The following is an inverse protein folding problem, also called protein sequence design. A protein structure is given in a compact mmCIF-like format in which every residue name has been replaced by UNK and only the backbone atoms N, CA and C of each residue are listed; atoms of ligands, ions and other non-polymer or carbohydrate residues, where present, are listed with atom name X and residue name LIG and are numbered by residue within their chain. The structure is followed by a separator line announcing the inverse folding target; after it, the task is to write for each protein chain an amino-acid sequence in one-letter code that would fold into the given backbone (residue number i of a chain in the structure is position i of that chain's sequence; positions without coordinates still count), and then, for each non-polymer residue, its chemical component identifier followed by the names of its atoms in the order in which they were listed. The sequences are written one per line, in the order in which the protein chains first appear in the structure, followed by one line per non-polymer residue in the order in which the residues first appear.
data_IF_896380570450
#
_entry.id   IF_896380570450
#
_cell.length_a   1.000
_cell.length_b   1.000
_cell.length_c   1.000
_cell.angle_alpha   90.00
_cell.angle_beta   90.00
_cell.angle_gamma   90.00
#
_symmetry.space_group_name_H-M   'P 1'
#
loop_
_entity.id
_entity.type
_entity.pdbx_description
1 polymer ?
#
# COMPACT_ATOMS: atom_id res chain seq x y z
N UNK A 1 -50.98 58.82 -16.38
CA UNK A 1 -50.63 57.64 -15.61
C UNK A 1 -49.45 56.82 -16.26
N UNK A 2 -49.13 56.27 -17.54
CA UNK A 2 -48.16 55.46 -18.52
C UNK A 2 -46.64 56.02 -17.88
N UNK A 3 -46.56 57.70 -18.45
CA UNK A 3 -45.37 57.70 -17.86
C UNK A 3 -44.76 57.61 -16.41
N UNK A 4 -45.75 57.58 -15.57
CA UNK A 4 -45.32 56.97 -14.48
C UNK A 4 -45.16 55.40 -14.09
N UNK A 5 -45.54 54.89 -14.96
CA UNK A 5 -45.56 53.34 -14.46
C UNK A 5 -44.03 53.16 -15.27
N UNK A 6 -43.79 53.67 -16.48
CA UNK A 6 -42.29 53.77 -17.18
C UNK A 6 -41.33 54.14 -16.43
N UNK A 7 -40.70 54.98 -15.56
CA UNK A 7 -40.32 55.98 -14.93
C UNK A 7 -39.91 54.66 -13.30
N UNK A 8 -41.04 54.35 -13.15
CA UNK A 8 -41.10 53.02 -12.06
C UNK A 8 -40.36 52.30 -12.03
N UNK A 9 -40.61 51.36 -13.62
CA UNK A 9 -39.94 50.28 -13.80
C UNK A 9 -38.19 50.68 -14.09
N UNK A 10 -38.22 51.66 -14.65
CA UNK A 10 -36.76 52.14 -14.79
C UNK A 10 -36.04 52.20 -13.60
N UNK A 11 -36.74 52.51 -12.23
CA UNK A 11 -35.62 52.58 -10.88
C UNK A 11 -35.73 51.15 -10.86
N UNK A 12 -37.08 50.47 -11.18
CA UNK A 12 -36.45 49.18 -10.48
C UNK A 12 -35.43 48.84 -11.03
N UNK A 13 -35.40 48.47 -12.43
CA UNK A 13 -34.31 47.58 -13.31
C UNK A 13 -32.72 48.34 -12.61
N UNK A 14 -32.61 49.62 -12.61
CA UNK A 14 -31.82 50.35 -11.95
C UNK A 14 -31.11 49.45 -10.80
N UNK A 15 -32.41 49.10 -10.00
CA UNK A 15 -32.13 48.66 -8.42
C UNK A 15 -31.65 47.32 -8.30
N UNK A 16 -32.19 46.41 -9.87
CA UNK A 16 -31.67 45.00 -10.43
C UNK A 16 -30.43 44.74 -10.56
N UNK A 17 -29.97 45.63 -11.32
CA UNK A 17 -28.59 46.28 -12.11
C UNK A 17 -27.70 46.36 -10.75
N UNK A 18 -27.85 46.66 -9.60
CA UNK A 18 -27.06 47.29 -8.88
C UNK A 18 -26.63 45.88 -7.71
N UNK A 19 -27.89 45.37 -7.62
CA UNK A 19 -28.26 44.18 -6.55
C UNK A 19 -27.19 42.79 -7.43
N UNK A 20 -27.42 43.17 -8.55
CA UNK A 20 -26.78 41.49 -9.57
C UNK A 20 -25.52 42.10 -9.71
N UNK A 21 -25.10 43.37 -9.90
CA UNK A 21 -23.58 43.66 -9.65
C UNK A 21 -23.00 43.54 -8.39
N UNK A 22 -23.49 43.16 -7.42
CA UNK A 22 -23.01 43.36 -5.89
C UNK A 22 -22.86 41.78 -5.89
N UNK A 23 -23.92 41.40 -6.22
CA UNK A 23 -23.95 39.56 -6.15
C UNK A 23 -23.00 38.95 -7.22
N UNK A 24 -22.33 39.38 -8.40
CA UNK A 24 -21.50 38.88 -8.85
C UNK A 24 -20.26 38.98 -8.88
N UNK A 25 -20.16 40.40 -7.96
CA UNK A 25 -18.84 41.11 -7.79
C UNK A 25 -18.89 39.84 -6.30
N UNK A 26 -19.31 40.00 -6.04
CA UNK A 26 -18.89 38.49 -4.52
C UNK A 26 -18.77 37.18 -4.87
N UNK A 27 -19.30 36.86 -6.25
CA UNK A 27 -19.42 35.30 -6.14
C UNK A 27 -17.98 35.33 -7.24
N UNK A 28 -17.34 36.10 -7.78
CA UNK A 28 -16.00 36.15 -9.22
C UNK A 28 -14.93 36.57 -8.28
N UNK A 29 -15.24 36.88 -7.52
CA UNK A 29 -13.85 37.53 -6.32
C UNK A 29 -12.45 36.10 -6.39
N UNK A 30 -11.65 35.93 -7.47
CA UNK A 30 -11.27 34.55 -7.73
C UNK A 30 -9.97 34.28 -6.17
N UNK A 31 -9.94 35.37 -5.79
CA UNK A 31 -9.99 35.20 -4.37
C UNK A 31 -10.27 33.89 -3.12
N UNK A 32 -11.49 33.84 -3.50
CA UNK A 32 -12.20 32.17 -2.74
C UNK A 32 -12.24 31.39 -3.68
N UNK A 33 -11.79 31.40 -4.65
CA UNK A 33 -10.94 30.32 -6.02
C UNK A 33 -9.40 29.50 -5.36
N UNK A 34 -8.85 30.60 -4.97
CA UNK A 34 -6.93 30.58 -4.36
C UNK A 34 -8.00 30.01 -2.58
N UNK A 35 -8.41 30.83 -1.56
CA UNK A 35 -8.61 30.17 -0.58
C UNK A 35 -9.23 28.33 -0.23
N UNK A 36 -9.77 28.42 -1.18
CA UNK A 36 -10.58 26.96 -1.63
C UNK A 36 -9.43 25.96 -2.30
N UNK A 37 -8.66 26.09 -2.72
CA UNK A 37 -7.56 25.58 -3.41
C UNK A 37 -6.66 25.27 -2.16
N UNK A 38 -5.87 26.42 -1.01
CA UNK A 38 -5.49 26.06 0.04
C UNK A 38 -6.46 24.97 0.89
N UNK A 39 -7.23 25.36 1.01
CA UNK A 39 -8.01 24.32 2.08
C UNK A 39 -8.58 23.34 1.21
N UNK A 40 -8.32 22.95 0.00
CA UNK A 40 -8.50 21.47 -1.25
C UNK A 40 -6.60 20.84 -0.03
N UNK A 41 -6.03 22.05 -0.39
CA UNK A 41 -4.37 20.90 0.00
C UNK A 41 -3.95 20.93 1.19
N UNK A 42 -4.61 21.74 2.39
CA UNK A 42 -4.47 21.17 3.68
C UNK A 42 -4.99 19.97 4.04
N UNK A 43 -6.54 19.89 3.24
CA UNK A 43 -7.19 18.51 3.36
C UNK A 43 -6.54 17.57 2.75
N UNK A 44 -6.22 17.53 2.15
CA UNK A 44 -4.88 16.76 1.24
C UNK A 44 -3.85 16.19 1.79
N UNK A 45 -3.38 17.52 2.34
CA UNK A 45 -2.09 17.09 3.42
C UNK A 45 -2.61 15.76 4.76
N UNK A 46 -3.90 16.34 5.39
CA UNK A 46 -4.23 15.54 6.34
C UNK A 46 -4.26 14.38 5.88
N UNK A 47 -5.18 14.08 4.74
CA UNK A 47 -5.85 12.73 4.24
C UNK A 47 -4.37 11.98 3.97
N UNK A 48 -3.36 12.56 3.35
CA UNK A 48 -1.94 11.84 3.36
C UNK A 48 -1.52 11.34 4.42
N UNK A 49 -1.38 12.35 5.28
CA UNK A 49 -0.86 11.95 6.81
C UNK A 49 -1.69 10.87 7.68
N UNK A 50 -2.70 10.91 7.67
CA UNK A 50 -3.37 9.73 8.29
C UNK A 50 -3.37 8.89 7.56
N UNK A 51 -3.48 8.61 6.64
CA UNK A 51 -3.84 7.42 5.87
C UNK A 51 -1.80 6.83 5.84
N UNK A 52 -0.87 7.43 5.95
CA UNK A 52 0.44 7.33 6.31
C UNK A 52 0.77 6.59 7.54
N UNK A 53 -0.05 7.17 8.40
CA UNK A 53 0.07 7.15 9.78
C UNK A 53 -0.65 5.75 9.78
N UNK A 54 -2.02 5.29 9.43
CA UNK A 54 -2.58 4.04 9.80
C UNK A 54 -1.72 2.83 9.13
N UNK A 55 -1.31 3.47 7.99
CA UNK A 55 -0.27 2.41 7.15
C UNK A 55 0.78 1.96 7.97
N UNK A 56 1.32 2.99 8.42
CA UNK A 56 2.23 2.73 9.35
C UNK A 56 2.31 1.97 10.33
N UNK A 57 1.11 1.61 11.06
CA UNK A 57 0.78 1.11 12.19
C UNK A 57 0.10 -0.62 11.69
N UNK A 58 -0.30 -0.55 10.43
CA UNK A 58 -0.42 -1.80 9.63
C UNK A 58 0.67 -2.86 9.64
N UNK A 59 1.75 -1.59 8.50
CA UNK A 59 2.95 -2.06 8.97
C UNK A 59 3.32 -3.12 9.89
N UNK A 60 4.06 -1.87 10.88
CA UNK A 60 4.11 -2.82 12.24
C UNK A 60 3.41 -3.91 12.77
N UNK A 61 2.37 -3.94 12.78
CA UNK A 61 2.03 -4.66 13.12
C UNK A 61 2.03 -6.17 12.21
N UNK A 62 1.68 -5.95 11.21
CA UNK A 62 2.38 -7.02 10.32
C UNK A 62 4.02 -7.61 10.10
N UNK A 63 4.70 -6.82 10.89
CA UNK A 63 6.43 -6.87 10.87
C UNK A 63 6.28 -7.87 12.09
N UNK A 64 5.72 -7.40 13.18
CA UNK A 64 5.57 -8.34 14.54
C UNK A 64 5.00 -9.38 13.92
N UNK A 65 4.30 -9.69 13.20
CA UNK A 65 3.06 -10.99 13.27
C UNK A 65 4.04 -11.66 12.34
N UNK A 66 5.02 -11.51 11.80
CA UNK A 66 5.70 -12.15 10.53
C UNK A 66 7.27 -12.21 11.48
N UNK A 67 7.37 -11.56 12.41
CA UNK A 67 8.88 -11.98 13.31
C UNK A 67 8.29 -13.06 14.71
N UNK A 68 6.73 -13.05 14.74
CA UNK A 68 6.47 -14.05 15.43
C UNK A 68 6.88 -15.76 14.71
N UNK A 69 6.37 -15.11 13.46
CA UNK A 69 6.11 -16.34 12.97
C UNK A 69 7.35 -17.36 12.31
N UNK A 70 8.55 -16.35 12.24
CA UNK A 70 9.86 -16.47 12.12
C UNK A 70 10.84 -17.20 13.41
N UNK A 71 10.01 -16.84 14.68
CA UNK A 71 10.05 -17.70 15.93
C UNK A 71 10.20 -18.86 16.02
N UNK A 72 8.89 -19.22 15.28
CA UNK A 72 8.09 -20.20 15.85
C UNK A 72 8.78 -21.00 15.18
N UNK A 73 9.14 -20.97 13.44
CA UNK A 73 9.61 -21.29 12.60
C UNK A 73 11.51 -21.98 12.92
N UNK A 74 12.08 -20.74 13.58
CA UNK A 74 13.00 -21.58 14.15
C UNK A 74 13.48 -22.06 15.56
N UNK A 75 12.07 -22.18 15.80
CA UNK A 75 12.19 -23.02 17.50
C UNK A 75 11.71 -24.69 16.65
N UNK A 76 11.07 -24.75 15.98
CA UNK A 76 10.53 -26.02 15.26
C UNK A 76 11.53 -27.01 14.48
N UNK A 77 12.78 -25.43 13.19
CA UNK A 77 13.90 -25.71 13.21
C UNK A 77 15.02 -26.86 14.30
N UNK A 78 14.95 -25.94 15.03
CA UNK A 78 15.77 -26.69 16.57
C UNK A 78 15.55 -27.42 16.77
N UNK A 79 13.97 -28.13 17.35
CA UNK A 79 13.64 -29.36 17.26
C UNK A 79 13.68 -29.93 16.39
N UNK A 80 13.58 -30.29 14.93
CA UNK A 80 14.01 -31.39 14.00
C UNK A 80 15.10 -31.29 14.07
N UNK A 81 16.04 -30.21 13.85
CA UNK A 81 17.22 -30.72 14.32
C UNK A 81 17.91 -31.86 15.37
N UNK A 82 17.23 -31.23 16.77
CA UNK A 82 17.57 -32.10 17.56
C UNK A 82 17.14 -33.52 17.59
N UNK A 83 15.84 -33.88 16.36
CA UNK A 83 15.46 -35.00 16.31
C UNK A 83 16.45 -35.60 15.40
N UNK A 84 17.35 -35.13 14.48
CA UNK A 84 17.88 -35.39 13.33
C UNK A 84 18.97 -35.80 14.04
N UNK A 85 19.67 -35.25 14.68
CA UNK A 85 20.77 -35.43 15.31
C UNK A 85 20.94 -36.88 16.52
N UNK A 86 19.89 -36.91 17.30
CA UNK A 86 19.25 -38.30 17.71
C UNK A 86 19.24 -39.27 16.88
N UNK A 87 18.38 -39.44 15.81
CA UNK A 87 18.19 -40.20 14.79
C UNK A 87 19.70 -40.83 14.11
N UNK A 88 20.88 -40.24 13.75
CA UNK A 88 22.14 -39.83 13.51
C UNK A 88 22.78 -40.59 14.57
N UNK A 89 22.54 -40.23 15.95
CA UNK A 89 23.41 -41.29 16.58
C UNK A 89 22.91 -42.83 16.90
N UNK A 90 21.74 -42.77 16.70
CA UNK A 90 20.96 -44.21 16.84
C UNK A 90 21.06 -45.01 15.49
N UNK A 91 21.60 -43.94 14.40
CA UNK A 91 22.25 -44.93 13.46
C UNK A 91 23.49 -45.71 13.20
N UNK A 92 24.62 -44.43 14.09
CA UNK A 92 26.06 -44.72 14.18
C UNK A 92 25.85 -45.91 15.03
N UNK A 93 25.47 -45.85 15.96
CA UNK A 93 25.44 -46.86 16.94
C UNK A 93 25.27 -48.04 16.17
N UNK A 94 24.49 -48.41 15.54
CA UNK A 94 23.83 -49.39 14.97
C UNK A 94 24.42 -49.81 14.38
N UNK A 95 25.27 -49.27 13.46
CA UNK A 95 26.04 -49.36 12.49
C UNK A 95 27.64 -49.88 12.80
N UNK A 96 27.68 -49.58 14.17
CA UNK A 96 29.06 -49.99 14.80
C UNK A 96 28.61 -51.03 15.51
N UNK A 97 27.21 -51.68 15.76
CA UNK A 97 27.01 -52.76 16.13
C UNK A 97 27.11 -53.84 15.25
N UNK A 98 26.49 -53.56 13.93
CA UNK A 98 26.29 -54.73 12.72
C UNK A 98 27.37 -54.95 11.96
N UNK A 99 28.54 -53.72 12.13
CA UNK A 99 29.77 -54.27 11.81
C UNK A 99 30.32 -55.42 12.14
N UNK A 100 30.73 -56.41 11.63
CA UNK A 100 31.67 -57.65 12.70
C UNK A 100 32.88 -56.61 12.89
N UNK A 101 33.14 -56.99 13.83
CA UNK A 101 34.73 -56.76 14.47
C UNK A 101 35.73 -57.61 13.60
N UNK A 102 36.22 -56.90 12.97
CA UNK A 102 37.48 -57.44 12.36
C UNK A 102 38.78 -56.42 12.89
N UNK A 103 39.49 -57.24 14.15
CA UNK A 103 40.35 -56.82 14.83
C UNK A 103 41.55 -56.40 13.87
N UNK A 104 42.36 -55.43 13.94
CA UNK A 104 43.59 -55.97 14.55
C UNK A 104 44.04 -54.07 14.73
N UNK A 105 44.43 -54.07 16.18
CA UNK A 105 45.69 -53.21 16.47
C UNK A 105 46.27 -51.46 16.30
N UNK A 106 46.59 -50.98 17.48
CA UNK A 106 47.46 -50.63 17.50
C UNK A 106 47.64 -48.85 17.03
N UNK A 107 47.57 -47.54 17.68
CA UNK A 107 48.58 -47.34 18.22
C UNK A 107 48.35 -45.65 18.38
N UNK A 108 48.90 -45.18 19.83
CA UNK A 108 49.32 -43.87 20.49
C UNK A 108 48.96 -42.73 19.89
N UNK A 109 48.25 -41.98 20.59
CA UNK A 109 48.10 -40.40 20.82
C UNK A 109 49.23 -39.89 20.54
N UNK A 110 49.63 -38.97 20.19
CA UNK A 110 51.21 -38.15 20.11
C UNK A 110 50.67 -37.21 20.03
N UNK A 111 51.29 -36.07 20.99
CA UNK A 111 50.98 -34.47 21.35
C UNK A 111 51.56 -33.44 20.48
N UNK A 112 50.69 -32.70 20.08
CA UNK A 112 51.13 -30.77 20.16
C UNK A 112 52.35 -30.65 20.00
N UNK A 113 52.33 -29.40 19.36
CA UNK A 113 53.34 -28.31 18.77
C UNK A 113 54.41 -28.35 17.23
N UNK A 114 54.60 -27.01 16.42
CA UNK A 114 54.01 -25.81 16.19
C UNK A 114 55.53 -25.28 15.66
N UNK A 115 55.41 -24.62 14.19
CA UNK A 115 56.34 -23.49 14.26
C UNK A 115 55.68 -23.27 12.69
N UNK A 116 55.00 -22.11 12.41
CA UNK A 116 55.92 -20.44 12.65
C UNK A 116 56.49 -20.41 10.89
N UNK A 117 56.20 -19.15 10.09
CA UNK A 117 56.80 -18.40 9.28
C UNK A 117 55.59 -17.45 8.58
N UNK A 118 54.58 -16.77 8.21
CA UNK A 118 55.45 -14.71 7.85
C UNK A 118 55.11 -14.88 7.02
N UNK A 119 54.34 -14.10 6.42
CA UNK A 119 53.70 -12.95 5.72
C UNK A 119 53.65 -12.05 4.68
N UNK A 120 53.33 -11.29 4.38
CA UNK A 120 51.96 -11.02 3.13
C UNK A 120 52.44 -10.16 2.01
N UNK A 121 51.27 -10.23 0.74
CA UNK A 121 51.25 -8.68 0.27
C UNK A 121 49.77 -8.32 -0.59
N UNK A 122 49.59 -7.34 -0.50
CA UNK A 122 48.56 -6.79 -1.35
C UNK A 122 49.43 -6.15 -2.30
N UNK A 123 48.78 -5.58 -3.54
CA UNK A 123 48.79 -4.79 -4.20
C UNK A 123 47.70 -3.83 -4.62
N UNK A 124 47.66 -2.92 -4.62
CA UNK A 124 46.62 -1.97 -5.08
C UNK A 124 47.61 -1.66 -6.75
N UNK A 125 46.20 -1.22 -7.55
CA UNK A 125 46.64 -0.03 -8.22
C UNK A 125 45.48 0.79 -8.50
N UNK A 126 45.31 2.19 -8.51
CA UNK A 126 44.32 2.90 -8.45
C UNK A 126 44.26 3.20 -9.85
N UNK A 127 42.94 3.87 -10.42
CA UNK A 127 42.81 4.82 -11.40
C UNK A 127 41.33 4.66 -11.62
N UNK A 128 41.67 6.80 -11.73
CA UNK A 128 40.36 7.41 -11.22
C UNK A 128 39.75 7.96 -12.50
N UNK A 129 38.44 7.79 -13.16
CA UNK A 129 37.60 8.16 -13.54
C UNK A 129 36.30 7.98 -13.16
N UNK A 130 35.26 9.37 -12.84
CA UNK A 130 34.60 10.00 -13.27
C UNK A 130 33.27 9.69 -13.35
N UNK A 131 32.43 10.85 -11.94
CA UNK A 131 30.78 10.28 -11.78
C UNK A 131 30.21 10.88 -13.33
N UNK A 132 29.92 10.40 -14.45
CA UNK A 132 28.87 11.03 -15.66
C UNK A 132 27.57 10.83 -15.15
N UNK A 133 26.55 11.62 -14.97
CA UNK A 133 25.16 11.65 -15.39
C UNK A 133 24.92 11.12 -16.41
N UNK A 134 24.29 9.58 -16.15
CA UNK A 134 23.28 9.28 -16.68
C UNK A 134 21.78 9.87 -16.64
N UNK A 135 22.19 11.20 -18.01
CA UNK A 135 20.46 11.83 -17.81
C UNK A 135 19.15 11.18 -18.50
N UNK A 136 18.08 10.82 -17.69
CA UNK A 136 16.88 10.59 -18.22
C UNK A 136 16.48 10.94 -19.61
N UNK A 137 16.64 10.29 -20.55
CA UNK A 137 15.20 9.55 -21.57
C UNK A 137 15.80 8.27 -21.72
N UNK A 138 14.35 7.48 -22.20
CA UNK A 138 14.24 6.02 -22.38
C UNK A 138 14.92 5.71 -23.99
N UNK A 139 15.71 4.86 -23.89
CA UNK A 139 15.56 4.66 -25.24
C UNK A 139 15.23 3.92 -26.30
N UNK A 140 15.07 4.31 -27.48
CA UNK A 140 13.71 3.15 -28.00
C UNK A 140 14.02 2.08 -28.22
N UNK A 141 14.64 1.24 -27.66
CA UNK A 141 14.17 -0.39 -28.16
C UNK A 141 14.03 -0.91 -26.01
N UNK A 142 12.90 -0.14 -25.79
CA UNK A 142 12.35 -1.16 -24.26
C UNK A 142 11.16 -1.79 -25.02
N UNK A 143 11.45 -3.37 -24.51
CA UNK A 143 9.78 -3.92 -24.65
C UNK A 143 8.62 -3.13 -24.08
N UNK A 144 7.47 -3.80 -24.57
CA UNK A 144 6.33 -2.68 -24.27
C UNK A 144 6.13 -2.85 -22.56
N UNK A 145 6.09 -1.57 -22.17
CA UNK A 145 6.16 -1.40 -20.91
C UNK A 145 4.54 -1.64 -20.15
N UNK A 146 4.57 -3.45 -19.76
CA UNK A 146 3.92 -4.06 -18.86
C UNK A 146 3.35 -3.55 -18.00
N UNK A 147 2.24 -2.24 -17.92
CA UNK A 147 1.34 -1.83 -17.12
C UNK A 147 0.54 -3.28 -16.05
N UNK A 148 1.63 -3.22 -14.71
CA UNK A 148 0.82 -3.90 -13.76
C UNK A 148 -0.34 -3.14 -13.03
N UNK A 149 -1.47 -2.90 -13.67
CA UNK A 149 -2.80 -2.33 -13.27
C UNK A 149 -2.75 -3.60 -12.02
N UNK A 150 -2.67 -3.57 -10.94
CA UNK A 150 -2.96 -4.29 -9.71
C UNK A 150 -4.80 -4.23 -9.91
N UNK A 151 -5.09 -5.27 -10.50
CA UNK A 151 -6.52 -5.91 -10.22
C UNK A 151 -6.89 -5.70 -8.66
N UNK A 152 -8.31 -4.61 -8.58
CA UNK A 152 -8.42 -5.19 -7.11
C UNK A 152 -9.14 -5.68 -7.13
N UNK A 153 -8.97 -7.10 -7.18
CA UNK A 153 -9.48 -8.48 -6.38
C UNK A 153 -10.11 -7.89 -5.36
N UNK A 154 -11.57 -7.79 -5.31
CA UNK A 154 -12.01 -7.54 -4.32
C UNK A 154 -12.12 -8.93 -3.25
N UNK A 155 -11.38 -8.67 -2.29
CA UNK A 155 -11.08 -9.78 -1.08
C UNK A 155 -12.58 -10.55 -0.67
N UNK A 156 -12.41 -11.65 -1.56
CA UNK A 156 -13.41 -12.42 -0.68
C UNK A 156 -14.24 -12.60 0.13
N UNK A 157 -13.33 -12.18 1.43
CA UNK A 157 -13.99 -12.74 2.44
C UNK A 157 -14.20 -11.69 3.73
N UNK A 158 -14.66 -10.39 3.33
CA UNK A 158 -14.93 -9.63 4.79
C UNK A 158 -16.76 -8.90 4.06
N UNK A 159 -17.59 -9.39 4.51
CA UNK A 159 -18.60 -8.82 4.24
C UNK A 159 -19.46 -9.52 3.57
N UNK A 160 -19.67 -10.51 3.24
CA UNK A 160 -20.17 -10.89 1.83
C UNK A 160 -21.74 -10.83 2.07
N UNK A 161 -22.77 -10.57 3.40
CA UNK A 161 -24.07 -10.35 4.00
C UNK A 161 -24.45 -9.51 3.81
N UNK A 162 -23.58 -8.60 4.51
CA UNK A 162 -24.01 -6.96 4.40
C UNK A 162 -24.20 -6.35 3.00
N UNK A 163 -22.84 -6.77 2.04
CA UNK A 163 -22.65 -5.80 0.58
C UNK A 163 -23.58 -6.56 0.13
N UNK A 164 -24.87 -7.56 0.20
CA UNK A 164 -25.65 -8.02 -0.41
C UNK A 164 -26.65 -7.19 0.26
N UNK A 165 -27.23 -6.75 1.60
CA UNK A 165 -28.34 -5.91 1.93
C UNK A 165 -27.47 -4.70 1.66
N UNK A 166 -26.68 -3.66 1.31
CA UNK A 166 -26.25 -2.69 0.49
C UNK A 166 -26.58 -2.58 -0.43
N UNK A 167 -26.35 -3.39 -1.42
CA UNK A 167 -26.38 -3.20 -3.03
C UNK A 167 -28.25 -3.84 -3.15
N UNK A 168 -29.31 -4.42 -2.49
CA UNK A 168 -30.56 -4.29 -2.54
C UNK A 168 -31.14 -2.98 -1.84
N UNK A 169 -31.08 -2.34 -0.91
CA UNK A 169 -31.04 -1.05 -0.28
C UNK A 169 -30.79 0.06 -1.70
N UNK A 170 -29.64 0.14 -1.83
CA UNK A 170 -29.42 1.30 -3.02
C UNK A 170 -30.42 1.12 -4.27
N UNK A 171 -30.46 -0.50 -4.94
CA UNK A 171 -31.33 -0.41 -6.15
C UNK A 171 -32.94 0.09 -6.15
N UNK A 172 -33.18 -0.28 -4.20
CA UNK A 172 -34.47 0.16 -4.03
C UNK A 172 -34.52 2.15 -3.50
N UNK A 173 -33.62 2.49 -3.59
CA UNK A 173 -33.62 3.89 -3.06
C UNK A 173 -33.48 4.66 -4.68
N UNK A 174 -32.93 4.37 -5.48
CA UNK A 174 -32.26 4.36 -7.30
C UNK A 174 -33.71 4.41 -8.01
N UNK A 175 -34.72 3.26 -7.68
CA UNK A 175 -35.95 3.12 -8.62
C UNK A 175 -37.47 3.67 -7.75
N UNK A 176 -36.67 4.75 -6.00
CA UNK A 176 -37.55 5.71 -5.55
C UNK A 176 -37.19 7.11 -6.08
N UNK A 177 -35.93 6.64 -7.62
CA UNK A 177 -35.43 8.41 -7.82
C UNK A 177 -34.79 9.12 -7.02
N UNK A 178 -33.77 8.57 -5.98
CA UNK A 178 -33.45 9.27 -4.91
C UNK A 178 -31.84 9.32 -6.20
N UNK A 179 -30.71 10.49 -5.67
CA UNK A 179 -29.83 10.48 -6.61
C UNK A 179 -28.57 9.71 -5.97
N UNK A 180 -27.40 9.43 -6.60
CA UNK A 180 -26.07 8.85 -6.20
C UNK A 180 -25.96 9.35 -5.15
N UNK A 181 -25.49 11.02 -5.11
CA UNK A 181 -25.34 11.84 -3.93
C UNK A 181 -25.90 11.48 -2.72
N UNK A 182 -27.03 11.45 -2.63
CA UNK A 182 -28.23 11.01 -1.98
C UNK A 182 -28.03 9.63 -1.26
N UNK A 183 -28.04 8.71 -1.60
CA UNK A 183 -27.45 7.33 -1.94
C UNK A 183 -26.15 7.27 -1.12
N UNK A 184 -25.12 7.99 -1.42
CA UNK A 184 -23.54 7.47 -1.19
C UNK A 184 -23.59 8.48 0.73
N UNK A 185 -24.88 9.57 1.02
CA UNK A 185 -24.79 9.91 2.49
C UNK A 185 -25.37 8.73 3.40
N UNK A 186 -25.90 8.20 2.60
CA UNK A 186 -27.27 7.01 3.77
C UNK A 186 -26.32 5.65 3.79
N UNK A 187 -25.56 5.25 2.81
CA UNK A 187 -24.58 3.43 2.78
C UNK A 187 -23.60 4.62 2.76
N UNK A 188 -22.48 3.59 3.68
CA UNK A 188 -20.95 3.62 3.75
C UNK A 188 -20.47 3.06 2.16
N UNK A 189 -20.73 3.16 1.32
CA UNK A 189 -20.02 2.88 0.09
C UNK A 189 -19.78 4.05 -0.87
N UNK A 190 -19.02 3.80 -1.68
CA UNK A 190 -18.52 5.22 -2.46
C UNK A 190 -18.84 5.56 -3.42
N UNK A 191 -19.24 6.51 -4.31
CA UNK A 191 -20.11 7.41 -5.22
C UNK A 191 -19.93 6.02 -6.38
N UNK A 192 -18.52 5.69 -6.87
CA UNK A 192 -18.53 5.37 -7.93
C UNK A 192 -19.05 3.52 -7.60
N UNK A 193 -19.03 3.04 -6.78
CA UNK A 193 -19.39 1.79 -6.61
C UNK A 193 -20.96 1.73 -6.43
N UNK A 194 -21.70 2.98 -5.99
CA UNK A 194 -23.22 3.07 -5.98
C UNK A 194 -23.63 3.03 -7.63
N UNK A 195 -22.52 4.12 -7.95
CA UNK A 195 -22.79 3.96 -9.73
C UNK A 195 -23.03 3.04 -10.52
N UNK A 196 -21.83 2.40 -10.45
CA UNK A 196 -21.59 0.79 -10.79
C UNK A 196 -22.97 0.25 -10.34
N UNK A 197 -23.23 0.22 -9.26
CA UNK A 197 -24.08 -1.05 -8.83
C UNK A 197 -25.73 -0.68 -9.16
N UNK A 198 -25.63 0.69 -9.05
CA UNK A 198 -27.22 1.23 -10.25
C UNK A 198 -27.16 0.88 -11.71
N UNK A 199 -26.00 1.75 -12.32
CA UNK A 199 -26.16 0.97 -13.73
C UNK A 199 -26.07 0.10 -14.46
N UNK A 200 -25.71 -1.05 -13.44
CA UNK A 200 -25.55 -2.91 -13.79
C UNK A 200 -27.22 -3.18 -13.46
N UNK A 201 -27.83 -2.31 -12.69
CA UNK A 201 -29.35 -3.07 -12.31
C UNK A 201 -30.61 -2.10 -12.66
N UNK A 202 -30.61 -1.00 -13.54
CA UNK A 202 -31.38 -0.15 -14.03
C UNK A 202 -31.12 -0.95 -15.51
#
# INVERSE_FOLDING_TARGET
MMLGIAISLFIFNIFFLIIFYLKLQKRFSGKTEIENAEKQVYKLISDITFHTEQSITILEDKLNETNSIIAELNKRILLAKNEEEKRKQAEEILKNIISPQNSNSSSKTKAKKQSTSASPKRKKTEEKKEIKNLEMFPSETSEPIKIYTKQILSSPNRNVLQESSFREQIIEMARKGLSVELIAEKVPLPIGEIELIVSMNM
#
